data_IF_770894420927
#
_entry.id   IF_770894420927
#
_cell.length_a   1.000
_cell.length_b   1.000
_cell.length_c   1.000
_cell.angle_alpha   90.00
_cell.angle_beta   90.00
_cell.angle_gamma   90.00
#
_symmetry.space_group_name_H-M   'P 1'
#
loop_
_entity.id
_entity.type
_entity.pdbx_description
1 polymer ?
#
# COMPACT_ATOMS: atom_id res chain seq x y z
N UNK A 1 -11.80 -8.62 2.31
CA UNK A 1 -11.16 -9.03 1.53
C UNK A 1 -9.81 -9.47 1.88
N UNK A 2 -9.97 -10.79 2.31
CA UNK A 2 -8.66 -11.62 2.57
C UNK A 2 -8.11 -12.89 2.15
N UNK A 3 -7.50 -12.06 0.44
CA UNK A 3 -7.46 -13.33 -0.48
C UNK A 3 -6.12 -14.36 -0.28
N UNK A 4 -4.97 -13.57 0.47
CA UNK A 4 -3.81 -13.81 0.67
C UNK A 4 -3.67 -13.77 2.05
N UNK A 5 -4.02 -13.47 2.85
CA UNK A 5 -3.84 -13.39 3.92
C UNK A 5 -2.59 -12.87 4.99
N UNK A 6 -1.85 -11.98 3.91
CA UNK A 6 -0.60 -12.07 4.42
C UNK A 6 -0.57 -10.47 5.35
N UNK A 7 0.44 -10.66 6.64
CA UNK A 7 0.08 -9.85 7.38
C UNK A 7 1.75 -8.81 7.80
N UNK A 8 1.53 -7.46 8.03
CA UNK A 8 2.54 -6.63 8.26
C UNK A 8 3.70 -7.57 9.67
N UNK A 9 4.53 -7.36 9.22
CA UNK A 9 5.65 -7.19 9.92
C UNK A 9 5.75 -6.20 11.02
N UNK A 10 5.10 -6.27 12.55
CA UNK A 10 5.28 -5.64 13.23
C UNK A 10 7.01 -4.91 13.78
N UNK A 11 7.94 -6.08 13.58
CA UNK A 11 9.25 -5.82 13.88
C UNK A 11 10.46 -4.93 13.03
N UNK A 12 9.07 -5.00 11.89
CA UNK A 12 10.28 -3.60 10.82
C UNK A 12 9.60 -2.20 10.94
N UNK A 13 9.82 -1.84 10.13
CA UNK A 13 10.09 -0.12 9.36
C UNK A 13 8.72 -0.50 8.44
N UNK A 14 7.37 0.71 9.16
CA UNK A 14 6.12 0.37 8.34
C UNK A 14 6.20 0.26 6.89
N UNK A 15 7.26 0.84 6.33
CA UNK A 15 6.79 0.98 4.71
C UNK A 15 7.78 -0.44 3.85
N UNK A 16 8.64 -0.55 4.71
CA UNK A 16 9.57 -2.11 4.50
C UNK A 16 8.19 -2.84 4.94
N UNK A 17 7.77 -3.45 5.54
CA UNK A 17 6.47 -4.27 6.30
C UNK A 17 5.03 -3.91 4.80
N UNK A 18 5.29 -3.10 4.17
CA UNK A 18 4.14 -2.67 3.85
C UNK A 18 4.83 -3.24 1.66
N UNK A 19 6.17 -2.92 1.88
CA UNK A 19 6.76 -3.43 0.20
C UNK A 19 7.23 -4.63 0.44
N UNK A 20 7.01 -5.65 1.53
CA UNK A 20 6.95 -7.07 1.97
C UNK A 20 6.09 -7.77 1.50
N UNK A 21 4.52 -7.07 2.11
CA UNK A 21 3.49 -7.50 1.24
C UNK A 21 2.75 -6.89 -0.07
N UNK A 22 2.92 -6.02 -0.46
CA UNK A 22 3.08 -5.79 -1.68
C UNK A 22 4.04 -7.07 -2.56
N UNK A 23 5.33 -6.99 -2.02
CA UNK A 23 5.93 -8.35 -2.55
C UNK A 23 5.47 -9.56 -3.07
N UNK A 24 5.21 -10.05 -1.93
CA UNK A 24 4.38 -11.74 -1.49
C UNK A 24 2.79 -11.33 -2.49
N UNK A 25 2.02 -10.38 -2.27
CA UNK A 25 1.00 -10.36 -3.37
C UNK A 25 1.10 -10.17 -4.72
N UNK A 26 2.12 -9.29 -5.12
CA UNK A 26 2.30 -9.55 -6.61
C UNK A 26 3.02 -10.80 -6.93
N UNK A 27 3.33 -12.11 -6.08
CA UNK A 27 3.99 -13.05 -6.77
C UNK A 27 3.01 -14.18 -6.88
N UNK A 28 1.43 -13.78 -6.01
CA UNK A 28 0.49 -14.78 -6.25
C UNK A 28 -0.32 -14.06 -7.19
N UNK A 29 -0.06 -12.87 -7.66
CA UNK A 29 -0.79 -12.31 -8.86
C UNK A 29 -0.19 -12.91 -10.40
N UNK A 30 1.10 -13.03 -10.03
CA UNK A 30 1.38 -13.26 -10.95
C UNK A 30 1.44 -14.90 -11.54
N UNK A 31 1.03 -15.80 -10.84
CA UNK A 31 0.82 -16.65 -10.49
C UNK A 31 -0.77 -17.11 -11.26
N UNK A 32 -1.14 -15.98 -11.04
CA UNK A 32 -3.23 -16.13 -11.03
C UNK A 32 -3.16 -15.30 -11.97
N UNK A 33 -3.47 -15.21 -13.25
CA UNK A 33 -4.02 -13.82 -13.97
C UNK A 33 -5.38 -13.27 -13.98
N UNK A 34 -6.06 -14.64 -13.51
CA UNK A 34 -7.24 -14.06 -13.65
C UNK A 34 -7.86 -13.57 -12.28
N UNK A 35 -7.23 -12.78 -11.36
CA UNK A 35 -7.40 -11.76 -10.82
C UNK A 35 -6.75 -10.74 -11.41
N UNK A 36 -6.56 -10.14 -12.12
CA UNK A 36 -6.41 -9.22 -13.00
C UNK A 36 -7.57 -8.38 -13.27
N UNK A 37 -8.77 -8.67 -13.50
CA UNK A 37 -10.04 -8.30 -13.55
C UNK A 37 -10.52 -7.90 -12.01
N UNK A 38 -10.25 -8.53 -11.04
CA UNK A 38 -11.13 -8.32 -9.99
C UNK A 38 -9.82 -7.08 -9.26
N UNK A 39 -8.64 -6.88 -9.55
CA UNK A 39 -7.98 -6.02 -9.30
C UNK A 39 -8.20 -4.17 -10.31
N UNK A 40 -8.36 -4.94 -11.77
CA UNK A 40 -9.08 -3.51 -12.04
C UNK A 40 -10.55 -2.90 -11.66
N UNK A 41 -11.60 -3.90 -10.76
CA UNK A 41 -12.85 -3.26 -10.73
C UNK A 41 -12.46 -2.74 -9.36
N UNK A 42 -11.66 -3.25 -8.41
CA UNK A 42 -11.01 -2.43 -7.32
C UNK A 42 -10.63 -1.02 -7.31
N UNK A 43 -9.66 -1.00 -8.35
CA UNK A 43 -8.96 -0.03 -8.72
C UNK A 43 -10.39 1.17 -9.71
N UNK A 44 -11.11 0.88 -10.09
CA UNK A 44 -12.15 1.60 -11.07
C UNK A 44 -12.78 2.19 -9.91
N UNK A 45 -13.50 1.34 -8.87
CA UNK A 45 -14.00 2.03 -7.91
C UNK A 45 -13.72 3.03 -6.80
N UNK A 46 -11.99 2.84 -6.55
CA UNK A 46 -11.66 3.49 -5.97
C UNK A 46 -11.44 5.08 -6.63
N UNK A 47 -11.15 5.11 -8.08
CA UNK A 47 -10.88 6.26 -8.99
C UNK A 47 -12.40 6.95 -8.96
N UNK A 48 -13.69 5.89 -8.81
CA UNK A 48 -14.93 6.62 -8.98
C UNK A 48 -15.11 7.34 -7.35
N UNK A 49 -14.61 7.37 -6.87
CA UNK A 49 -14.66 7.82 -5.49
C UNK A 49 -15.93 7.47 -4.85
N UNK A 50 -16.15 6.14 -5.05
CA UNK A 50 -17.59 5.65 -4.59
C UNK A 50 -17.82 5.26 -3.44
N UNK A 51 -16.61 4.02 -2.71
CA UNK A 51 -16.36 3.41 -1.88
C UNK A 51 -15.42 4.12 -0.85
N UNK A 52 -16.07 4.91 0.11
CA UNK A 52 -15.24 5.42 0.82
C UNK A 52 -14.31 4.50 2.13
N UNK A 53 -14.92 3.33 2.17
CA UNK A 53 -14.28 2.12 3.08
C UNK A 53 -12.88 1.60 2.37
N UNK A 54 -12.92 1.68 1.23
CA UNK A 54 -11.58 1.34 -0.01
C UNK A 54 -11.17 2.74 -0.10
N UNK A 55 -11.59 3.90 -0.58
CA UNK A 55 -10.36 5.01 0.05
C UNK A 55 -9.84 5.22 1.22
N UNK A 56 -10.77 5.13 2.14
CA UNK A 56 -9.78 5.22 3.63
C UNK A 56 -8.81 4.15 3.85
N UNK A 57 -8.74 2.94 3.20
CA UNK A 57 -8.15 1.82 3.51
C UNK A 57 -6.91 2.06 2.50
N UNK A 58 -7.01 2.54 1.31
CA UNK A 58 -5.88 3.11 0.56
C UNK A 58 -5.40 4.41 0.96
N UNK A 59 -5.89 5.52 1.68
CA UNK A 59 -5.21 6.53 2.58
C UNK A 59 -4.28 6.57 3.46
N UNK A 60 -5.43 4.79 4.41
CA UNK A 60 -3.99 4.47 5.07
C UNK A 60 -3.00 3.81 5.22
N UNK A 61 -2.81 3.09 4.33
CA UNK A 61 -1.64 2.52 3.31
C UNK A 61 -0.66 3.40 3.08
N UNK A 62 -0.89 4.55 2.13
CA UNK A 62 -0.12 5.78 1.84
C UNK A 62 0.28 6.38 3.17
N UNK A 63 -0.10 7.00 3.95
CA UNK A 63 0.46 7.29 5.06
C UNK A 63 1.22 6.69 5.61
N UNK A 64 0.78 5.80 6.15
CA UNK A 64 1.90 4.46 6.43
C UNK A 64 3.58 4.40 5.34
N UNK A 65 3.09 4.45 4.83
CA UNK A 65 4.23 4.02 3.59
C UNK A 65 5.14 5.91 4.01
N UNK A 66 4.26 6.83 4.00
CA UNK A 66 4.84 8.28 4.20
C UNK A 66 5.61 8.46 5.29
N UNK A 67 5.13 8.26 6.21
CA UNK A 67 5.72 7.77 7.76
C UNK A 67 7.21 7.22 7.48
N UNK A 68 7.03 5.84 6.76
CA UNK A 68 8.31 5.60 7.00
C UNK A 68 9.52 6.34 5.96
N UNK A 69 9.01 7.19 5.12
CA UNK A 69 9.85 8.11 3.53
C UNK A 69 10.32 9.10 4.60
N UNK A 70 9.29 9.29 5.66
CA UNK A 70 9.72 10.88 6.73
C UNK A 70 10.54 10.28 7.27
N UNK A 71 10.96 9.22 7.87
CA UNK A 71 12.01 8.59 8.80
C UNK A 71 13.22 8.64 8.00
N UNK A 72 12.93 7.79 6.83
CA UNK A 72 14.65 7.67 5.76
C UNK A 72 14.69 9.21 5.81
N UNK A 73 14.43 10.32 5.13
CA UNK A 73 14.71 11.44 4.77
C UNK A 73 15.12 12.12 5.88
N UNK A 74 14.47 12.01 7.34
CA UNK A 74 15.07 12.51 8.71
C UNK A 74 16.62 12.01 8.81
N UNK A 75 16.65 10.65 8.37
CA UNK A 75 18.12 10.45 8.38
C UNK A 75 19.18 10.47 7.64
N UNK A 76 18.59 11.03 6.61
CA UNK A 76 19.08 11.67 5.02
C UNK A 76 20.01 13.07 5.91
N UNK A 77 19.18 13.78 6.63
CA UNK A 77 19.19 15.49 6.78
C UNK A 77 18.12 15.67 6.00
N UNK A 78 17.02 15.41 5.24
CA UNK A 78 16.92 16.19 4.28
C UNK A 78 15.39 16.52 5.11
N UNK A 79 14.98 17.98 4.72
CA UNK A 79 13.50 18.41 5.05
C UNK A 79 12.93 18.56 3.84
N UNK A 80 11.69 17.67 3.82
CA UNK A 80 10.61 17.96 3.09
C UNK A 80 9.49 19.29 3.72
N UNK A 81 9.04 20.19 2.78
CA UNK A 81 8.06 21.64 3.04
C UNK A 81 6.23 20.52 2.68
N UNK A 82 6.16 19.98 1.84
CA UNK A 82 5.63 19.36 1.13
C UNK A 82 5.15 18.03 0.86
N UNK A 83 4.66 17.27 1.54
CA UNK A 83 4.35 15.69 0.79
C UNK A 83 3.07 16.00 0.34
N UNK A 84 2.60 15.44 -1.51
CA UNK A 84 1.33 15.24 -1.95
C UNK A 84 1.11 13.98 -2.41
N UNK A 85 0.24 13.61 -2.47
CA UNK A 85 -0.38 12.12 -2.91
C UNK A 85 -1.60 12.18 -3.45
#
# INVERSE_FOLDING_TARGET
MKKFNFQLDEDKKIDHAIGEVYYKSNQELEKNPSYNAEIEDILQRYEQGEDQKLIDAFESVVEHCLDGIKHTLKDLNIKMNLYKW
#
